data_IF_260084218137
#
_entry.id   IF_260084218137
#
_cell.length_a   1.000
_cell.length_b   1.000
_cell.length_c   1.000
_cell.angle_alpha   90.00
_cell.angle_beta   90.00
_cell.angle_gamma   90.00
#
_symmetry.space_group_name_H-M   'P 1'
#
loop_
_entity.id
_entity.type
_entity.pdbx_description
1 polymer ?
#
# COMPACT_ATOMS: atom_id res chain seq x y z
N UNK A 1 -47.28 -28.98 41.14
CA UNK A 1 -46.54 -29.18 40.03
C UNK A 1 -45.83 -28.46 38.62
N UNK A 2 -44.61 -27.73 38.94
CA UNK A 2 -44.30 -27.70 37.94
C UNK A 2 -44.47 -26.72 37.22
N UNK A 3 -43.79 -25.05 36.95
CA UNK A 3 -42.72 -24.14 35.85
C UNK A 3 -43.51 -23.88 34.77
N UNK A 4 -43.08 -22.56 34.64
CA UNK A 4 -42.23 -21.75 34.89
C UNK A 4 -41.45 -21.34 32.74
N UNK A 5 -41.51 -20.10 32.63
CA UNK A 5 -40.85 -19.50 31.69
C UNK A 5 -41.16 -17.95 32.05
N UNK A 6 -40.26 -17.69 32.52
CA UNK A 6 -39.74 -16.26 32.35
C UNK A 6 -38.77 -15.98 31.08
N UNK A 7 -39.28 -14.99 30.23
CA UNK A 7 -38.42 -14.62 29.44
C UNK A 7 -37.72 -13.86 29.67
N UNK A 8 -36.45 -14.50 29.85
CA UNK A 8 -35.08 -13.69 30.17
C UNK A 8 -34.60 -12.76 28.87
N UNK A 9 -35.16 -11.57 28.81
CA UNK A 9 -34.76 -10.10 28.30
C UNK A 9 -33.12 -10.06 28.20
N UNK A 10 -32.89 -10.53 26.57
CA UNK A 10 -31.08 -10.91 26.30
C UNK A 10 -30.80 -9.38 26.66
N UNK A 11 -30.59 -8.41 27.50
CA UNK A 11 -29.77 -7.25 28.10
C UNK A 11 -28.63 -6.93 26.69
N UNK A 12 -29.45 -5.97 25.80
CA UNK A 12 -28.31 -5.87 24.61
C UNK A 12 -27.25 -5.38 25.22
N UNK A 13 -25.84 -5.65 24.64
CA UNK A 13 -24.66 -5.35 24.90
C UNK A 13 -24.10 -4.76 23.64
N UNK A 14 -23.10 -3.02 23.81
CA UNK A 14 -22.56 -2.66 23.05
C UNK A 14 -21.68 -3.34 22.53
N UNK A 15 -21.24 -3.46 20.92
CA UNK A 15 -20.72 -4.72 20.63
C UNK A 15 -18.97 -3.41 20.91
N UNK A 16 -19.10 -2.73 20.58
CA UNK A 16 -17.33 -2.00 21.14
C UNK A 16 -16.78 -2.17 22.61
N UNK A 17 -17.86 -2.07 23.94
CA UNK A 17 -16.98 -1.96 25.14
C UNK A 17 -17.71 -2.63 25.52
N UNK A 18 -18.88 -3.60 25.62
CA UNK A 18 -19.77 -4.85 26.06
C UNK A 18 -20.72 -4.13 26.93
N UNK A 19 -20.67 -2.65 27.54
CA UNK A 19 -21.54 -1.66 28.04
C UNK A 19 -23.14 -2.43 28.08
N UNK A 20 -24.19 -2.79 28.30
CA UNK A 20 -25.48 -2.83 28.83
C UNK A 20 -26.22 -1.90 29.19
N UNK A 21 -26.81 -0.99 28.01
CA UNK A 21 -27.67 -0.03 28.39
C UNK A 21 -28.56 0.36 26.67
N UNK A 22 -28.89 1.98 26.63
CA UNK A 22 -29.70 1.62 25.48
C UNK A 22 -28.83 2.03 24.46
N UNK A 23 -28.76 1.26 23.13
CA UNK A 23 -27.69 1.09 21.94
C UNK A 23 -28.37 1.48 20.89
N UNK A 24 -27.70 2.36 20.48
CA UNK A 24 -28.22 3.08 18.93
C UNK A 24 -27.48 2.06 17.46
N UNK A 25 -28.38 1.68 16.96
CA UNK A 25 -28.04 1.05 15.71
C UNK A 25 -26.97 1.62 14.61
N UNK A 26 -25.61 1.84 14.43
CA UNK A 26 -25.03 2.33 13.97
C UNK A 26 -24.43 1.32 12.63
N UNK A 27 -24.82 1.51 11.24
CA UNK A 27 -24.14 0.40 10.46
C UNK A 27 -24.87 -0.91 10.60
N UNK A 28 -24.02 -1.94 10.93
CA UNK A 28 -24.47 -3.57 11.25
C UNK A 28 -24.04 -3.56 12.58
N UNK A 29 -23.64 -2.39 13.49
CA UNK A 29 -23.30 -2.63 14.63
C UNK A 29 -24.71 -1.74 15.80
N UNK A 30 -24.41 -2.89 16.76
CA UNK A 30 -25.02 -1.85 18.17
C UNK A 30 -24.24 -1.19 19.10
N UNK A 31 -24.15 0.32 19.11
CA UNK A 31 -23.41 1.03 19.73
C UNK A 31 -23.46 1.73 20.92
N UNK A 32 -22.97 1.79 22.16
CA UNK A 32 -23.42 2.28 23.03
C UNK A 32 -23.35 4.31 22.63
N UNK A 33 -24.06 5.31 23.61
CA UNK A 33 -23.71 6.56 22.93
C UNK A 33 -21.94 7.16 23.53
N UNK A 34 -21.59 6.41 24.49
CA UNK A 34 -19.99 6.48 24.27
C UNK A 34 -19.14 6.47 22.97
N UNK A 35 -19.73 4.85 23.34
CA UNK A 35 -18.28 4.28 21.49
C UNK A 35 -18.97 4.95 20.25
N UNK A 36 -20.22 5.36 19.98
CA UNK A 36 -20.75 6.24 18.97
C UNK A 36 -19.66 7.62 18.99
N UNK A 37 -19.97 8.35 20.06
CA UNK A 37 -19.21 9.74 20.25
C UNK A 37 -17.75 9.57 19.61
N UNK A 38 -17.01 8.26 19.92
CA UNK A 38 -15.92 7.91 19.77
C UNK A 38 -15.21 8.07 18.36
N UNK A 39 -16.67 7.04 17.73
CA UNK A 39 -16.73 7.03 16.36
C UNK A 39 -17.21 8.48 15.69
N UNK A 40 -17.73 9.08 15.75
CA UNK A 40 -18.29 10.24 15.40
C UNK A 40 -16.99 11.15 15.52
N UNK A 41 -15.70 11.21 16.57
CA UNK A 41 -14.72 11.69 16.46
C UNK A 41 -13.74 11.20 15.76
N UNK A 42 -13.62 9.63 15.28
CA UNK A 42 -12.95 9.46 14.19
C UNK A 42 -13.51 9.67 13.04
N UNK A 43 -14.65 9.97 12.59
CA UNK A 43 -15.02 10.68 11.43
C UNK A 43 -14.68 11.85 11.23
N UNK A 44 -14.58 12.88 12.13
CA UNK A 44 -14.74 14.63 11.82
C UNK A 44 -13.05 14.97 12.06
N UNK A 45 -12.31 14.08 12.77
CA UNK A 45 -10.77 14.64 13.32
C UNK A 45 -10.14 13.27 13.37
N UNK A 46 -9.31 12.66 12.57
CA UNK A 46 -8.41 11.71 12.70
C UNK A 46 -7.02 11.91 13.24
N UNK A 47 -6.86 13.11 12.94
CA UNK A 47 -5.53 13.74 13.77
C UNK A 47 -5.39 14.13 14.96
N UNK A 48 -6.86 13.92 15.54
CA UNK A 48 -6.88 13.96 17.28
C UNK A 48 -6.87 12.43 17.92
N UNK A 49 -7.26 11.40 16.85
CA UNK A 49 -6.77 10.21 17.32
C UNK A 49 -5.43 9.55 17.49
N UNK A 50 -4.72 10.38 17.03
CA UNK A 50 -3.45 10.29 16.38
C UNK A 50 -2.66 10.76 18.03
N UNK A 51 -2.80 11.85 17.99
CA UNK A 51 -2.87 12.66 19.59
C UNK A 51 -3.11 12.00 20.72
N UNK A 52 -4.47 11.53 20.88
CA UNK A 52 -4.80 10.84 21.91
C UNK A 52 -3.98 9.17 21.66
N UNK A 53 -3.90 8.20 20.76
CA UNK A 53 -3.18 7.33 20.81
C UNK A 53 -1.56 7.50 21.54
N UNK A 54 -0.62 8.43 21.30
CA UNK A 54 0.18 8.92 21.51
C UNK A 54 0.14 9.05 23.43
N UNK A 55 -0.99 9.80 23.81
CA UNK A 55 -1.05 9.86 25.41
C UNK A 55 -2.12 8.89 26.03
N UNK A 56 -2.15 7.93 25.21
CA UNK A 56 -2.84 6.59 26.19
C UNK A 56 -1.73 5.82 26.29
N UNK A 57 -0.32 6.05 25.47
CA UNK A 57 1.09 4.81 25.39
C UNK A 57 1.11 4.19 24.25
N UNK A 58 0.00 4.10 23.15
CA UNK A 58 0.26 3.50 21.98
C UNK A 58 1.07 3.78 20.85
N UNK A 59 2.48 4.54 20.84
CA UNK A 59 3.16 5.35 20.24
C UNK A 59 2.82 4.94 18.69
N UNK A 60 2.43 4.23 18.29
CA UNK A 60 2.19 3.78 16.70
C UNK A 60 0.75 2.86 16.45
N UNK A 61 -0.14 3.10 16.56
CA UNK A 61 -1.51 3.10 15.69
C UNK A 61 -1.20 2.98 14.31
N UNK A 62 -0.84 2.10 13.60
CA UNK A 62 -1.02 2.47 12.40
C UNK A 62 -2.16 3.22 11.58
N UNK A 63 -1.79 4.31 11.27
CA UNK A 63 -2.12 5.43 10.61
C UNK A 63 -3.42 4.88 9.49
N UNK A 64 -4.46 3.76 10.06
CA UNK A 64 -5.35 3.57 9.20
C UNK A 64 -4.99 3.10 8.09
N UNK A 65 -3.57 2.31 8.22
CA UNK A 65 -3.45 1.35 6.50
C UNK A 65 -4.43 0.14 7.19
N UNK A 66 -5.49 -0.16 6.90
CA UNK A 66 -6.27 -1.36 5.98
C UNK A 66 -5.19 -2.11 6.17
N UNK A 67 -5.36 -2.86 7.09
CA UNK A 67 -4.46 -4.63 6.30
C UNK A 67 -5.03 -5.02 4.94
N UNK A 68 -4.22 -4.29 4.63
CA UNK A 68 -4.20 -4.68 2.68
C UNK A 68 -3.64 -5.67 2.72
N UNK A 69 -4.63 -6.75 2.67
CA UNK A 69 -3.78 -8.00 2.79
C UNK A 69 -3.30 -7.99 0.98
N UNK A 70 -1.81 -7.94 0.86
CA UNK A 70 -1.05 -8.01 0.19
C UNK A 70 -1.71 -9.40 -0.94
N UNK A 71 -1.86 -8.24 -2.21
CA UNK A 71 -2.40 -9.76 -3.05
C UNK A 71 -1.75 -10.03 -3.82
N UNK A 72 -1.53 -11.17 -3.92
CA UNK A 72 -1.10 -11.12 -4.89
C UNK A 72 -1.45 -11.82 -6.92
N UNK A 73 -0.46 -11.26 -7.19
CA UNK A 73 -1.34 -10.68 -8.57
C UNK A 73 -1.18 -12.22 -9.31
N UNK A 74 -2.49 -12.47 -9.85
CA UNK A 74 -2.48 -13.50 -10.90
C UNK A 74 -1.07 -14.04 -11.96
N UNK A 75 -1.00 -15.18 -12.41
CA UNK A 75 -0.08 -15.22 -13.42
C UNK A 75 -0.50 -14.75 -15.02
N UNK A 76 -2.02 -14.57 -15.10
CA UNK A 76 -2.21 -14.49 -16.36
C UNK A 76 -3.28 -13.00 -15.76
N UNK A 77 -3.15 -11.71 -16.61
CA UNK A 77 -4.07 -10.83 -16.65
C UNK A 77 -4.51 -10.14 -17.65
N UNK A 78 -5.82 -9.52 -18.01
CA UNK A 78 -6.52 -9.01 -18.52
C UNK A 78 -5.66 -7.65 -18.87
N UNK A 79 -5.50 -7.40 -20.16
CA UNK A 79 -5.09 -5.98 -20.96
C UNK A 79 -5.94 -5.40 -22.06
N UNK A 80 -5.62 -4.36 -21.16
CA UNK A 80 -6.43 -3.09 -22.66
C UNK A 80 -4.91 -2.40 -23.34
N UNK A 81 -5.35 -2.67 -24.87
CA UNK A 81 -3.98 -2.11 -25.52
C UNK A 81 -4.48 -0.67 -26.08
N UNK A 82 -3.64 0.12 -25.79
CA UNK A 82 -3.34 1.82 -26.34
C UNK A 82 -2.97 2.11 -27.32
N UNK A 83 -3.68 2.65 -28.27
CA UNK A 83 -2.40 3.15 -29.30
C UNK A 83 -2.19 4.39 -29.46
N UNK A 84 -1.26 5.53 -29.16
CA UNK A 84 -1.39 6.55 -29.43
C UNK A 84 0.25 7.04 -30.46
N UNK A 85 0.26 8.44 -30.10
CA UNK A 85 1.36 8.95 -31.16
C UNK A 85 1.69 10.08 -30.47
N UNK A 86 3.60 10.13 -30.18
CA UNK A 86 4.29 11.33 -29.10
C UNK A 86 4.36 12.56 -30.52
N UNK A 87 4.96 13.46 -30.60
CA UNK A 87 4.89 15.20 -30.99
C UNK A 87 5.75 14.77 -31.98
N UNK A 88 6.56 13.70 -32.21
CA UNK A 88 7.16 13.40 -33.47
C UNK A 88 6.50 12.49 -34.71
N UNK A 89 5.35 12.00 -33.92
CA UNK A 89 4.63 11.18 -34.98
C UNK A 89 4.54 9.82 -35.29
N UNK A 90 5.69 9.24 -33.74
CA UNK A 90 6.05 7.99 -33.21
C UNK A 90 4.60 7.62 -33.23
N UNK A 91 4.03 6.21 -33.47
CA UNK A 91 3.42 5.25 -32.81
C UNK A 91 3.82 4.24 -31.33
N UNK A 92 3.23 4.53 -30.61
CA UNK A 92 3.20 3.96 -29.33
C UNK A 92 2.20 3.14 -29.03
N UNK A 93 2.22 2.04 -28.02
CA UNK A 93 1.69 1.02 -27.61
C UNK A 93 1.79 0.99 -26.48
N UNK A 94 0.59 1.32 -25.79
CA UNK A 94 0.52 0.69 -24.34
C UNK A 94 -0.53 0.28 -23.47
N UNK A 95 -0.15 -1.03 -23.26
CA UNK A 95 -0.92 -1.77 -22.53
C UNK A 95 -0.98 -1.98 -21.06
N UNK A 96 -1.96 -1.51 -20.58
CA UNK A 96 -2.85 -1.44 -18.96
C UNK A 96 -3.07 -2.67 -18.73
N UNK A 97 -2.75 -3.63 -18.05
CA UNK A 97 -3.13 -4.82 -17.11
C UNK A 97 -4.18 -4.44 -15.67
N UNK A 98 -5.22 -5.51 -15.92
CA UNK A 98 -6.36 -5.06 -15.12
C UNK A 98 -6.64 -6.31 -14.21
N UNK A 99 -6.55 -5.59 -12.71
CA UNK A 99 -6.86 -6.55 -12.18
C UNK A 99 -8.45 -6.09 -11.20
N UNK A 100 -9.84 -6.76 -11.28
CA UNK A 100 -10.99 -6.40 -10.78
C UNK A 100 -11.64 -4.45 -10.97
N UNK A 101 -10.96 -4.52 -12.23
CA UNK A 101 -10.94 -3.37 -13.12
C UNK A 101 -10.30 -2.16 -12.52
N UNK A 102 -9.19 -2.25 -11.62
CA UNK A 102 -7.89 -1.50 -11.09
C UNK A 102 -6.56 -1.79 -11.90
N UNK A 103 -6.36 -0.50 -12.34
CA UNK A 103 -4.80 -0.69 -13.15
C UNK A 103 -3.63 -1.14 -12.10
N UNK A 104 -3.10 -2.01 -12.68
CA UNK A 104 -2.15 -2.90 -11.98
C UNK A 104 -0.51 -3.17 -12.69
N UNK A 105 -0.72 -3.15 -14.08
CA UNK A 105 0.85 -3.42 -14.25
C UNK A 105 0.65 -2.49 -15.77
N UNK A 106 1.20 -2.08 -16.45
CA UNK A 106 1.89 -0.93 -17.24
C UNK A 106 2.66 -1.10 -17.98
N UNK A 107 2.65 -1.97 -19.70
CA UNK A 107 3.52 -1.79 -20.57
C UNK A 107 3.84 -0.73 -21.73
N UNK A 108 4.87 -0.55 -22.07
CA UNK A 108 4.83 0.92 -23.28
C UNK A 108 6.18 0.03 -24.14
N UNK A 109 5.13 0.08 -25.50
CA UNK A 109 6.56 -0.14 -26.66
C UNK A 109 6.08 0.53 -27.48
N UNK A 110 7.22 0.53 -28.92
CA UNK A 110 7.36 1.32 -30.03
C UNK A 110 8.05 0.41 -30.82
N UNK A 111 7.66 0.76 -32.41
CA UNK A 111 7.82 0.02 -33.85
C UNK A 111 9.24 -0.27 -33.21
N UNK A 112 10.33 0.82 -32.79
CA UNK A 112 11.37 0.96 -33.26
C UNK A 112 12.45 0.50 -32.10
N UNK A 113 11.97 -0.68 -31.76
CA UNK A 113 12.97 -1.27 -30.75
C UNK A 113 13.63 -2.26 -31.33
N UNK A 114 14.66 -2.12 -32.12
CA UNK A 114 15.54 -2.51 -32.96
C UNK A 114 16.91 -1.81 -33.02
N UNK A 115 16.59 -0.39 -33.17
CA UNK A 115 17.60 0.81 -33.42
C UNK A 115 18.57 0.56 -31.96
N UNK A 116 19.80 0.80 -32.46
CA UNK A 116 20.56 0.93 -30.76
C UNK A 116 20.48 2.52 -30.55
N UNK A 117 20.55 3.60 -31.05
CA UNK A 117 20.05 4.79 -30.44
C UNK A 117 19.24 4.80 -29.60
N UNK A 118 17.81 4.00 -29.73
CA UNK A 118 16.66 4.20 -29.12
C UNK A 118 16.49 3.40 -27.48
N UNK A 119 17.54 2.21 -27.54
CA UNK A 119 17.98 1.36 -26.50
C UNK A 119 18.02 2.46 -24.82
N UNK A 120 18.82 3.10 -25.38
CA UNK A 120 18.89 4.40 -23.62
C UNK A 120 17.27 4.98 -23.73
N UNK A 121 16.35 5.40 -24.89
CA UNK A 121 15.22 5.57 -24.41
C UNK A 121 14.20 4.98 -24.10
N UNK A 122 14.53 3.33 -24.47
CA UNK A 122 13.57 2.38 -23.87
C UNK A 122 13.72 2.02 -22.86
N UNK A 123 15.33 1.86 -22.44
CA UNK A 123 15.52 1.38 -20.91
C UNK A 123 15.15 2.59 -20.09
N UNK A 124 15.28 3.86 -20.43
CA UNK A 124 14.18 5.01 -19.70
C UNK A 124 12.74 4.63 -19.51
N UNK A 125 12.22 4.49 -20.69
CA UNK A 125 10.83 3.93 -20.69
C UNK A 125 10.50 2.95 -19.91
N UNK A 126 10.86 1.45 -20.36
CA UNK A 126 10.76 0.68 -19.33
C UNK A 126 10.78 0.58 -17.81
N UNK A 127 12.12 1.46 -17.49
CA UNK A 127 12.05 1.79 -16.06
C UNK A 127 10.69 2.77 -15.57
N UNK A 128 10.55 4.05 -16.48
CA UNK A 128 9.35 4.59 -15.57
C UNK A 128 7.96 3.78 -15.61
N UNK A 129 7.95 2.98 -16.59
CA UNK A 129 6.24 1.48 -16.50
C UNK A 129 6.79 1.01 -15.55
N UNK A 130 7.74 0.59 -14.99
CA UNK A 130 7.79 -0.58 -13.98
C UNK A 130 7.87 0.21 -13.06
N UNK A 131 8.27 0.89 -12.51
CA UNK A 131 8.08 1.95 -11.24
C UNK A 131 6.33 2.47 -10.88
N UNK A 132 6.23 3.04 -12.34
CA UNK A 132 4.37 3.39 -12.27
C UNK A 132 3.62 1.65 -12.05
N UNK A 133 3.70 0.62 -12.50
CA UNK A 133 3.46 -0.65 -12.00
C UNK A 133 3.52 -0.86 -10.28
N UNK A 134 4.96 -0.65 -10.11
CA UNK A 134 5.13 -0.80 -8.90
C UNK A 134 3.95 0.34 -7.51
N UNK A 135 3.55 1.55 -8.23
CA UNK A 135 2.79 2.53 -7.72
C UNK A 135 1.71 1.99 -7.48
N UNK A 136 1.06 1.87 -8.79
CA UNK A 136 -0.52 1.13 -8.76
C UNK A 136 -0.60 0.00 -8.23
N UNK A 137 0.32 -1.39 -8.18
CA UNK A 137 0.18 -2.38 -6.99
C UNK A 137 -0.08 -1.77 -5.75
N UNK A 138 0.95 -0.87 -4.90
CA UNK A 138 0.60 -0.62 -4.19
C UNK A 138 -0.79 0.57 -3.61
N UNK A 139 -1.29 0.97 -4.54
CA UNK A 139 -2.05 1.90 -4.33
C UNK A 139 -3.37 0.96 -4.33
N UNK A 140 -3.37 0.44 -5.08
CA UNK A 140 -4.42 -0.62 -5.62
C UNK A 140 -4.66 -2.18 -4.83
N UNK A 141 -3.70 -2.72 -4.81
CA UNK A 141 -3.23 -3.90 -4.03
C UNK A 141 -3.06 -3.99 -2.83
N UNK A 142 -2.52 -2.77 -2.38
CA UNK A 142 -1.62 -2.66 -0.92
C UNK A 142 0.20 -3.21 -1.04
N UNK A 143 0.32 -3.40 -2.25
CA UNK A 143 1.84 -4.40 -2.38
C UNK A 143 2.69 -3.16 -1.61
N UNK A 144 3.53 -3.62 -0.47
CA UNK A 144 4.28 -2.44 0.05
C UNK A 144 5.83 -2.25 -0.91
N UNK A 145 5.67 -1.01 -1.15
CA UNK A 145 6.58 0.16 -2.30
C UNK A 145 8.08 0.27 -1.04
N UNK A 146 8.68 -1.05 -1.37
CA UNK A 146 10.08 -0.78 -0.61
C UNK A 146 11.22 -0.46 -1.44
N UNK A 147 12.33 -0.18 -1.14
CA UNK A 147 13.52 0.08 -1.72
C UNK A 147 14.24 -1.10 -2.40
N UNK A 148 14.20 -1.84 -1.51
CA UNK A 148 14.82 -3.23 -2.19
C UNK A 148 13.71 -4.14 -3.70
N UNK A 149 11.95 -3.54 -3.42
CA UNK A 149 11.46 -3.76 -5.08
C UNK A 149 11.46 -3.03 -5.94
N UNK A 150 12.25 -1.66 -5.04
CA UNK A 150 12.45 -0.37 -6.08
C UNK A 150 13.67 -0.77 -7.32
N UNK A 151 14.63 -0.87 -6.73
CA UNK A 151 16.31 -1.72 -6.69
C UNK A 151 16.16 -2.76 -7.72
N UNK A 152 15.17 -3.79 -7.56
CA UNK A 152 14.72 -4.77 -8.48
C UNK A 152 14.47 -4.38 -9.86
N UNK A 153 13.06 -3.34 -9.88
CA UNK A 153 12.77 -2.77 -10.99
C UNK A 153 13.77 -2.06 -11.75
N UNK A 154 14.45 -0.93 -11.35
CA UNK A 154 15.66 -0.69 -11.76
C UNK A 154 16.52 -1.58 -12.48
N UNK A 155 17.09 -2.68 -11.89
CA UNK A 155 17.67 -3.70 -12.46
C UNK A 155 17.53 -4.25 -13.34
N UNK A 156 16.01 -4.46 -13.60
CA UNK A 156 15.48 -5.53 -14.42
C UNK A 156 14.98 -4.24 -16.08
N UNK A 157 14.93 -3.42 -15.51
CA UNK A 157 15.04 -2.06 -16.49
C UNK A 157 16.24 -2.00 -16.99
N UNK A 158 17.47 -1.69 -17.07
CA UNK A 158 18.56 -2.03 -17.49
C UNK A 158 18.87 -2.75 -18.49
N UNK A 159 19.51 -1.66 -19.27
CA UNK A 159 19.85 -3.04 -21.07
C UNK A 159 21.45 -2.78 -21.16
N UNK A 160 21.67 -1.65 -20.61
CA UNK A 160 23.24 -1.54 -20.98
C UNK A 160 23.54 -0.98 -19.85
N UNK A 161 25.22 -1.18 -19.85
CA UNK A 161 26.40 -0.47 -18.63
C UNK A 161 26.12 0.92 -19.10
N UNK A 162 26.10 1.48 -17.85
CA UNK A 162 26.21 3.38 -17.80
C UNK A 162 24.59 3.48 -17.78
N UNK A 163 23.66 3.00 -18.29
CA UNK A 163 22.27 3.14 -18.60
C UNK A 163 21.93 4.51 -17.24
N UNK A 164 20.62 5.14 -17.49
CA UNK A 164 19.94 6.06 -16.44
C UNK A 164 19.62 4.77 -14.98
N UNK A 165 19.18 3.62 -15.36
CA UNK A 165 18.48 2.66 -14.79
C UNK A 165 19.41 2.15 -13.47
N UNK A 166 20.46 1.83 -14.16
CA UNK A 166 21.85 1.18 -13.39
C UNK A 166 22.80 2.17 -12.61
N UNK A 167 22.83 3.51 -13.22
CA UNK A 167 23.24 4.47 -12.36
C UNK A 167 22.26 4.96 -11.23
N UNK A 168 20.78 4.96 -11.65
CA UNK A 168 19.98 4.77 -10.41
C UNK A 168 19.91 3.84 -9.24
N UNK A 169 20.33 2.97 -9.94
CA UNK A 169 20.24 1.77 -8.75
C UNK A 169 21.22 1.36 -8.17
N UNK A 170 22.57 1.66 -8.89
CA UNK A 170 24.25 1.71 -7.58
C UNK A 170 23.91 3.16 -6.87
N UNK A 171 23.53 4.49 -7.13
CA UNK A 171 23.03 5.54 -5.96
C UNK A 171 22.17 5.33 -4.63
N UNK A 172 21.15 4.56 -5.29
CA UNK A 172 19.89 3.93 -4.40
C UNK A 172 20.55 3.13 -3.35
N UNK A 173 20.93 1.77 -3.95
CA UNK A 173 21.96 0.43 -3.32
C UNK A 173 22.47 1.25 -1.98
N UNK A 174 23.27 2.51 -2.18
CA UNK A 174 23.86 2.67 -0.73
C UNK A 174 23.11 3.02 0.51
N UNK A 175 21.91 3.65 0.02
CA UNK A 175 20.80 3.76 1.40
C UNK A 175 20.34 2.35 1.82
N UNK A 176 20.09 1.25 1.13
CA UNK A 176 19.95 -0.30 1.53
C UNK A 176 21.06 -0.62 2.41
N UNK A 177 22.37 -0.15 2.28
CA UNK A 177 23.31 -0.81 3.03
C UNK A 177 23.55 0.14 4.33
N UNK A 178 22.91 1.38 4.57
CA UNK A 178 22.68 1.90 5.98
C UNK A 178 21.92 1.38 6.30
N UNK A 179 21.95 0.43 7.15
CA UNK A 179 21.40 -0.02 8.70
C UNK A 179 21.57 0.76 9.71
N UNK A 180 20.61 2.03 10.42
CA UNK A 180 21.27 2.22 11.46
C UNK A 180 21.30 1.67 12.65
N UNK A 181 22.71 1.57 12.92
CA UNK A 181 23.59 1.63 14.41
C UNK A 181 22.62 0.36 15.45
N UNK A 182 23.45 -0.32 15.85
CA UNK A 182 23.32 -0.82 17.24
C UNK A 182 23.07 0.17 18.30
N UNK A 183 21.89 0.50 19.16
CA UNK A 183 21.80 1.04 20.16
C UNK A 183 21.17 -0.34 21.47
N UNK A 184 22.42 -0.92 21.64
CA UNK A 184 22.38 -1.92 23.01
C UNK A 184 24.15 -2.09 23.14
N UNK A 185 24.59 -0.39 23.72
CA UNK A 185 25.95 -1.31 24.76
C UNK A 185 25.18 -0.34 26.08
N UNK A 186 24.78 -1.32 26.70
CA UNK A 186 25.02 -1.16 28.29
C UNK A 186 26.29 -1.27 28.63
N UNK A 187 26.35 -0.08 29.54
CA UNK A 187 27.80 -0.10 30.09
C UNK A 187 27.78 -0.60 31.13
N UNK A 188 28.78 -2.00 30.79
CA UNK A 188 29.21 -2.90 32.31
C UNK A 188 29.32 -2.19 33.30
N UNK A 189 28.58 -2.74 33.90
CA UNK A 189 28.88 -2.17 36.04
C UNK A 189 29.92 -2.68 36.27
N UNK A 190 31.01 -1.60 36.20
CA UNK A 190 32.72 -2.41 36.95
C UNK A 190 32.30 -2.23 38.61
N UNK A 191 32.49 -3.23 39.31
CA UNK A 191 32.46 -3.88 40.39
C UNK A 191 33.57 -2.53 41.51
#
# INVERSE_FOLDING_TARGET
MKTGKTATQSKNKCTACGTVGELAPLADEQLCAKCRAIVDLCKRSPDSLQKLSRLAGFPDAPSGSQRQIEQELPDVLDAVRYRTTDRDRNTWYVSVSELDGNPVEIFASTAFDRDQHLQSRISNLTTITRLISLILRHVFMGEKLTLEKTLTQLHRSSRQPEDLPEMLGKVLANYSKKKPLDVDREPAATP
#
